data_IF_664050830224
#
_entry.id   IF_664050830224
#
_cell.length_a   1.000
_cell.length_b   1.000
_cell.length_c   1.000
_cell.angle_alpha   90.00
_cell.angle_beta   90.00
_cell.angle_gamma   90.00
#
_symmetry.space_group_name_H-M   'P 1'
#
loop_
_entity.id
_entity.type
_entity.pdbx_description
1 polymer ?
#
# COMPACT_ATOMS: atom_id res chain seq x y z
N UNK A 1 -20.50 -6.31 41.32
CA UNK A 1 -19.77 -5.10 42.30
C UNK A 1 -18.34 -6.26 41.86
N UNK A 2 -17.94 -5.77 41.43
CA UNK A 2 -16.47 -5.29 40.91
C UNK A 2 -15.39 -5.17 41.52
N UNK A 3 -14.08 -5.69 41.74
CA UNK A 3 -12.82 -4.82 40.60
C UNK A 3 -12.24 -6.08 40.64
N UNK A 4 -11.62 -6.58 39.21
CA UNK A 4 -11.02 -5.78 38.22
C UNK A 4 -9.66 -6.67 39.01
N UNK A 5 -9.03 -7.13 37.58
CA UNK A 5 -7.84 -7.22 37.42
C UNK A 5 -6.81 -6.69 37.79
N UNK A 6 -5.98 -6.03 38.42
CA UNK A 6 -4.76 -5.11 37.86
C UNK A 6 -3.42 -6.09 38.06
N UNK A 7 -3.60 -6.54 36.62
CA UNK A 7 -1.91 -6.60 36.06
C UNK A 7 -1.42 -5.38 35.59
N UNK A 8 -0.12 -5.15 36.74
CA UNK A 8 0.49 -4.54 36.71
C UNK A 8 1.20 -4.04 35.35
N UNK A 9 0.91 -3.35 34.70
CA UNK A 9 1.55 -2.07 33.15
C UNK A 9 3.25 -2.10 33.92
N UNK A 10 3.44 -2.75 33.35
CA UNK A 10 5.23 -2.00 33.61
C UNK A 10 5.69 -1.55 32.49
N UNK A 11 4.87 -0.05 32.54
CA UNK A 11 5.68 0.93 31.69
C UNK A 11 7.07 1.34 31.44
N UNK A 12 7.62 0.19 30.69
CA UNK A 12 9.01 0.73 30.34
C UNK A 12 8.44 1.39 29.26
N UNK A 13 8.74 2.72 29.28
CA UNK A 13 8.36 4.12 27.86
C UNK A 13 9.42 3.19 27.05
N UNK A 14 9.07 2.76 26.11
CA UNK A 14 9.53 2.44 24.82
C UNK A 14 9.43 3.97 24.53
N UNK A 15 10.12 5.24 24.91
CA UNK A 15 10.56 6.23 24.03
C UNK A 15 11.56 5.83 23.08
N UNK A 16 11.02 5.69 21.87
CA UNK A 16 11.42 5.13 20.58
C UNK A 16 11.89 6.10 19.91
N UNK A 17 12.43 6.79 20.49
CA UNK A 17 14.15 7.78 20.23
C UNK A 17 13.23 7.96 18.88
N UNK A 18 13.11 9.12 18.44
CA UNK A 18 12.08 9.84 17.30
C UNK A 18 13.55 10.18 16.05
N UNK A 19 14.74 9.13 16.05
CA UNK A 19 16.00 9.82 15.80
C UNK A 19 16.93 8.43 15.40
N UNK A 20 16.03 7.34 15.44
CA UNK A 20 16.71 6.04 14.70
C UNK A 20 16.87 5.99 13.61
N UNK A 21 17.87 7.09 12.83
CA UNK A 21 17.90 6.51 11.32
C UNK A 21 17.41 6.75 10.15
N UNK A 22 17.52 7.91 10.13
CA UNK A 22 16.97 8.50 8.24
C UNK A 22 18.24 7.38 7.21
N UNK A 23 17.85 6.07 7.47
CA UNK A 23 18.53 5.35 6.45
C UNK A 23 17.70 5.64 4.69
N UNK A 24 18.42 6.37 4.02
CA UNK A 24 17.72 6.85 3.00
C UNK A 24 16.67 5.22 2.11
N UNK A 25 17.32 3.85 2.48
CA UNK A 25 16.72 2.66 1.51
C UNK A 25 15.88 2.50 2.53
N UNK A 26 15.61 2.39 4.03
CA UNK A 26 14.11 2.26 4.52
C UNK A 26 13.40 3.67 4.15
N UNK A 27 13.91 4.58 3.73
CA UNK A 27 12.75 5.65 3.49
C UNK A 27 12.33 5.67 1.91
N UNK A 28 13.12 4.97 1.06
CA UNK A 28 12.73 4.56 -0.23
C UNK A 28 11.69 3.42 -0.15
N UNK A 29 12.05 2.18 0.43
CA UNK A 29 11.43 1.20 0.68
C UNK A 29 9.68 1.45 1.33
N UNK A 30 9.97 2.47 2.53
CA UNK A 30 8.53 3.10 2.99
C UNK A 30 7.76 3.78 2.22
N UNK A 31 8.33 4.89 1.24
CA UNK A 31 7.49 5.77 0.25
C UNK A 31 6.79 4.24 -1.18
N UNK A 32 7.55 3.24 -1.54
CA UNK A 32 7.09 2.02 -2.49
C UNK A 32 5.99 1.88 -1.69
N UNK A 33 6.06 1.34 -0.81
CA UNK A 33 4.72 0.63 -0.13
C UNK A 33 3.82 1.33 0.21
N UNK A 34 3.84 2.84 0.43
CA UNK A 34 2.52 4.10 0.01
C UNK A 34 2.13 3.70 -1.29
N UNK A 35 3.08 3.98 -2.21
CA UNK A 35 2.93 3.44 -3.80
C UNK A 35 1.82 2.58 -3.91
N UNK A 36 2.25 1.35 -3.41
CA UNK A 36 1.79 -0.04 -3.37
C UNK A 36 0.21 -0.03 -3.15
N UNK A 37 0.13 0.79 -1.97
CA UNK A 37 -1.54 1.07 -0.88
C UNK A 37 -1.95 1.89 -1.66
N UNK A 38 -1.56 2.90 -1.92
CA UNK A 38 -2.82 3.79 -3.14
C UNK A 38 -2.81 3.02 -4.27
N UNK A 39 -1.92 2.52 -5.07
CA UNK A 39 -2.82 1.38 -6.55
C UNK A 39 -3.80 0.30 -5.75
N UNK A 40 -3.58 -0.16 -4.61
CA UNK A 40 -4.54 -0.96 -4.21
C UNK A 40 -6.02 -0.20 -4.10
N UNK A 41 -5.96 1.06 -3.25
CA UNK A 41 -6.88 1.93 -3.02
C UNK A 41 -7.97 2.37 -4.38
N UNK A 42 -6.87 2.42 -5.14
CA UNK A 42 -7.69 2.67 -6.48
C UNK A 42 -8.24 1.59 -7.27
N UNK A 43 -7.99 0.37 -7.39
CA UNK A 43 -9.10 -0.90 -7.28
C UNK A 43 -9.90 -1.17 -6.67
N UNK A 44 -9.61 -0.96 -5.62
CA UNK A 44 -11.00 -0.94 -4.20
C UNK A 44 -12.29 0.06 -5.10
N UNK A 45 -11.81 1.12 -5.32
CA UNK A 45 -12.08 2.91 -5.37
C UNK A 45 -13.34 2.22 -6.99
N UNK A 46 -12.32 1.67 -7.92
CA UNK A 46 -12.72 1.52 -9.22
C UNK A 46 -13.64 0.36 -9.57
N UNK A 47 -13.27 -0.86 -8.17
CA UNK A 47 -13.90 -2.27 -8.49
C UNK A 47 -13.21 -2.96 -9.44
N UNK A 48 -11.74 -2.70 -10.07
CA UNK A 48 -11.89 -2.74 -11.01
C UNK A 48 -10.02 -3.13 -10.86
N UNK A 49 -9.78 -4.01 -11.54
CA UNK A 49 -7.82 -4.26 -11.73
C UNK A 49 -7.04 -3.03 -12.08
N UNK A 50 -5.85 -3.11 -11.84
CA UNK A 50 -5.00 -2.31 -12.52
C UNK A 50 -4.90 -2.21 -13.85
N UNK A 51 -5.24 -3.28 -14.40
CA UNK A 51 -4.29 -3.79 -15.82
C UNK A 51 -5.81 -3.65 -16.59
N UNK A 52 -7.38 -3.90 -15.80
CA UNK A 52 -8.66 -3.48 -16.63
C UNK A 52 -8.35 -2.24 -16.65
N UNK A 53 -7.81 -1.06 -15.87
CA UNK A 53 -8.35 0.79 -15.28
C UNK A 53 -7.23 1.02 -16.76
N UNK A 54 -5.94 0.26 -17.07
CA UNK A 54 -4.95 0.51 -17.83
C UNK A 54 -5.46 0.50 -19.11
N UNK A 55 -6.40 -0.66 -19.73
CA UNK A 55 -6.35 -1.76 -20.71
C UNK A 55 -7.83 -0.63 -21.25
N UNK A 56 -8.29 0.28 -20.89
CA UNK A 56 -9.91 0.82 -21.34
C UNK A 56 -9.33 1.92 -22.20
N UNK A 57 -10.24 2.06 -23.33
CA UNK A 57 -9.50 3.18 -24.41
C UNK A 57 -10.54 4.09 -24.14
N UNK A 58 -11.59 4.32 -23.18
CA UNK A 58 -12.24 5.85 -23.29
C UNK A 58 -11.89 6.93 -22.32
N UNK A 59 -12.18 8.05 -22.31
CA UNK A 59 -12.04 9.50 -21.59
C UNK A 59 -12.23 9.16 -20.21
N UNK A 60 -12.90 8.73 -19.39
CA UNK A 60 -13.37 8.05 -18.10
C UNK A 60 -12.10 7.64 -17.04
N UNK A 61 -11.25 7.17 -17.48
CA UNK A 61 -10.08 6.81 -16.75
C UNK A 61 -8.91 7.32 -17.25
N UNK A 62 -9.02 8.29 -18.18
CA UNK A 62 -7.27 8.71 -18.65
C UNK A 62 -6.84 9.66 -17.35
N UNK A 63 -7.42 10.12 -15.92
CA UNK A 63 -6.22 11.12 -15.14
C UNK A 63 -6.20 9.59 -14.36
N UNK A 64 -6.93 8.44 -14.06
CA UNK A 64 -6.44 7.68 -12.99
C UNK A 64 -5.63 6.59 -13.83
N UNK A 65 -5.52 6.49 -15.29
CA UNK A 65 -4.57 5.88 -15.53
C UNK A 65 -2.93 6.61 -15.65
N UNK A 66 -3.13 7.91 -15.80
CA UNK A 66 -2.18 8.63 -15.18
C UNK A 66 -1.49 8.63 -14.09
N UNK A 67 -2.33 8.47 -13.32
CA UNK A 67 -2.29 8.31 -11.63
C UNK A 67 -1.24 6.96 -11.35
N UNK A 68 -2.18 5.87 -11.94
CA UNK A 68 -1.47 4.46 -12.09
C UNK A 68 0.05 4.46 -12.86
N UNK A 69 0.26 5.00 -13.51
CA UNK A 69 1.61 5.06 -14.19
C UNK A 69 2.78 6.13 -13.51
N UNK A 70 2.27 7.09 -13.03
CA UNK A 70 2.84 7.56 -12.24
C UNK A 70 3.62 7.07 -10.46
N UNK A 71 2.13 6.23 -10.25
CA UNK A 71 2.48 5.53 -9.10
C UNK A 71 3.45 4.21 -9.21
N UNK A 72 3.36 3.69 -10.56
CA UNK A 72 4.31 2.64 -10.69
C UNK A 72 5.59 2.75 -11.03
N UNK A 73 6.11 3.95 -11.92
CA UNK A 73 6.98 4.04 -12.39
C UNK A 73 8.16 5.00 -11.24
N UNK A 74 7.50 5.61 -10.02
CA UNK A 74 7.84 5.88 -8.98
C UNK A 74 8.16 4.85 -7.96
N UNK A 75 7.99 3.60 -8.19
CA UNK A 75 8.61 2.42 -7.36
C UNK A 75 9.85 1.70 -7.75
N UNK A 76 10.62 2.12 -6.81
CA UNK A 76 12.39 2.06 -7.01
C UNK A 76 12.71 0.19 -6.57
N UNK A 77 12.04 -0.32 -5.80
CA UNK A 77 12.64 -1.72 -4.99
C UNK A 77 11.50 -2.56 -5.92
N UNK A 78 11.99 -3.45 -6.67
CA UNK A 78 11.76 -4.66 -7.85
C UNK A 78 10.53 -5.20 -7.21
N UNK A 79 11.27 -5.45 -5.68
CA UNK A 79 9.99 -6.42 -4.79
C UNK A 79 8.49 -5.99 -4.75
N UNK A 80 8.67 -4.78 -4.24
CA UNK A 80 7.52 -4.06 -4.14
C UNK A 80 7.16 -4.14 -5.31
N UNK A 81 7.20 -3.77 -6.78
CA UNK A 81 6.83 -3.57 -8.18
C UNK A 81 5.82 -5.32 -8.30
N UNK A 82 6.63 -6.65 -7.90
CA UNK A 82 6.15 -7.95 -7.92
C UNK A 82 5.14 -8.13 -7.39
N UNK A 83 5.01 -7.66 -5.85
CA UNK A 83 3.50 -7.50 -5.20
C UNK A 83 2.94 -6.35 -5.73
N UNK A 84 3.02 -5.98 -6.37
CA UNK A 84 1.90 -4.93 -7.37
C UNK A 84 1.59 -6.21 -8.18
N UNK A 85 2.38 -5.98 -8.79
CA UNK A 85 2.07 -7.30 -9.81
C UNK A 85 0.97 -8.07 -10.09
N UNK A 86 1.29 -9.54 -8.42
CA UNK A 86 0.71 -10.21 -7.79
C UNK A 86 -0.50 -10.04 -7.58
N UNK A 87 -0.94 -8.58 -6.94
CA UNK A 87 -2.03 -8.19 -6.19
C UNK A 87 -2.79 -7.93 -7.38
N UNK A 88 -2.94 -7.28 -8.36
CA UNK A 88 -3.36 -6.93 -9.59
C UNK A 88 -3.64 -8.57 -10.23
N UNK A 89 -3.39 -9.57 -10.33
CA UNK A 89 -3.70 -10.66 -10.54
C UNK A 89 -4.61 -11.18 -10.02
N UNK A 90 -4.25 -11.02 -8.44
CA UNK A 90 -4.83 -11.96 -7.24
C UNK A 90 -6.15 -10.95 -7.23
N UNK A 91 -6.47 -9.86 -7.55
CA UNK A 91 -7.78 -9.71 -7.36
C UNK A 91 -8.84 -9.33 -8.63
N UNK A 92 -8.30 -9.18 -9.98
CA UNK A 92 -8.71 -9.84 -11.21
C UNK A 92 -8.82 -11.28 -11.16
N UNK A 93 -8.70 -12.11 -10.26
CA UNK A 93 -9.21 -13.84 -10.34
C UNK A 93 -10.19 -13.64 -9.06
N UNK A 94 -10.30 -12.53 -8.61
CA UNK A 94 -11.55 -12.42 -7.60
C UNK A 94 -11.07 -13.04 -6.21
N UNK A 95 -9.59 -13.54 -6.14
CA UNK A 95 -8.82 -13.85 -4.40
C UNK A 95 -8.28 -13.29 -3.31
N UNK A 96 -8.67 -11.59 -4.16
CA UNK A 96 -8.33 -10.85 -3.16
C UNK A 96 -9.64 -10.32 -2.80
N UNK A 97 -10.11 -10.42 -1.28
CA UNK A 97 -11.20 -9.76 -0.70
C UNK A 97 -11.02 -8.94 0.34
N UNK A 98 -11.71 -7.42 0.07
CA UNK A 98 -11.52 -6.41 0.72
C UNK A 98 -12.44 -5.89 1.63
#
# INVERSE_FOLDING_TARGET
>A
MMIDSEIAHDHRSLDLNTEELRDPELAYFKEDLERRDALLRIMVQYNRSLSEIMGYEGEQYKDVQFCIKELVGNINKIRVLREVEEMDLKYHKGELKF
#
